data_IF_121153309978
#
_entry.id   IF_121153309978
#
_cell.length_a   1.000
_cell.length_b   1.000
_cell.length_c   1.000
_cell.angle_alpha   90.00
_cell.angle_beta   90.00
_cell.angle_gamma   90.00
#
_symmetry.space_group_name_H-M   'P 1'
#
loop_
_entity.id
_entity.type
_entity.pdbx_description
1 polymer ?
#
# COMPACT_ATOMS: atom_id res chain seq x y z
N UNK A 1 -10.07 -22.41 2.67
CA UNK A 1 -10.56 -21.35 1.94
C UNK A 1 -10.18 -20.45 3.18
N UNK A 2 -9.44 -19.50 2.85
CA UNK A 2 -9.32 -18.15 3.05
C UNK A 2 -10.96 -17.33 3.35
N UNK A 3 -11.41 -16.68 4.54
CA UNK A 3 -12.61 -16.07 4.68
C UNK A 3 -12.61 -14.49 4.29
N UNK A 4 -13.04 -13.74 4.33
CA UNK A 4 -13.27 -12.38 3.80
C UNK A 4 -14.56 -12.13 4.66
N UNK A 5 -14.08 -10.70 5.49
CA UNK A 5 -14.78 -9.78 5.65
C UNK A 5 -15.02 -8.35 5.03
N UNK A 6 -15.97 -7.48 4.83
CA UNK A 6 -16.35 -6.84 4.47
C UNK A 6 -15.91 -5.64 5.67
N UNK A 7 -14.87 -4.00 5.43
CA UNK A 7 -14.79 -3.24 6.96
C UNK A 7 -14.79 -2.33 5.79
N UNK A 8 -15.49 -1.14 6.78
CA UNK A 8 -15.45 0.28 6.15
C UNK A 8 -14.32 0.86 6.68
N UNK A 9 -14.26 1.91 5.85
CA UNK A 9 -13.11 2.79 5.99
C UNK A 9 -13.80 4.43 5.74
N UNK A 10 -12.64 4.92 6.36
CA UNK A 10 -12.58 6.72 6.11
C UNK A 10 -14.27 7.31 6.59
N UNK A 11 -14.72 6.66 7.56
CA UNK A 11 -16.38 7.00 7.80
C UNK A 11 -17.30 6.68 6.92
N UNK A 12 -17.54 5.21 6.41
CA UNK A 12 -18.01 4.56 5.82
C UNK A 12 -17.70 5.00 4.16
N UNK A 13 -17.02 5.94 4.15
CA UNK A 13 -16.95 6.51 2.92
C UNK A 13 -16.59 5.31 1.59
N UNK A 14 -15.63 4.26 2.01
CA UNK A 14 -15.10 3.16 1.50
C UNK A 14 -15.33 1.81 1.88
N UNK A 15 -15.72 0.58 1.16
CA UNK A 15 -15.50 -0.29 1.90
C UNK A 15 -14.33 -1.79 0.79
N UNK A 16 -14.19 -2.60 1.57
CA UNK A 16 -12.91 -3.38 1.49
C UNK A 16 -13.15 -4.40 1.88
N UNK A 17 -12.85 -5.81 0.99
CA UNK A 17 -12.78 -7.25 1.85
C UNK A 17 -11.50 -7.51 1.91
N UNK A 18 -11.49 -7.55 3.42
CA UNK A 18 -9.88 -8.13 4.32
C UNK A 18 -10.37 -9.92 4.79
N UNK A 19 -8.60 -10.16 4.66
CA UNK A 19 -8.68 -11.46 5.61
C UNK A 19 -9.24 -11.43 6.53
N UNK A 20 -10.16 -12.39 7.50
CA UNK A 20 -10.56 -12.23 8.89
C UNK A 20 -9.75 -11.95 10.07
N UNK A 21 -8.49 -12.81 9.41
CA UNK A 21 -6.81 -12.48 10.60
C UNK A 21 -6.38 -11.31 10.26
N UNK A 22 -6.53 -9.65 9.49
CA UNK A 22 -6.28 -8.85 9.81
C UNK A 22 -6.82 -8.02 11.00
N UNK A 23 -5.56 -7.32 11.69
CA UNK A 23 -6.01 -6.83 12.91
C UNK A 23 -6.10 -5.12 12.67
N UNK A 24 -7.35 -4.26 13.26
CA UNK A 24 -6.59 -3.02 12.81
C UNK A 24 -5.94 -2.53 14.05
N UNK A 25 -4.73 -1.80 13.42
CA UNK A 25 -3.79 -1.44 14.29
C UNK A 25 -4.53 0.17 15.29
N UNK A 26 -5.38 0.63 15.10
CA UNK A 26 -5.89 1.82 15.12
C UNK A 26 -6.45 1.38 16.72
N UNK A 27 -6.79 0.13 17.15
CA UNK A 27 -7.19 -0.36 18.16
C UNK A 27 -6.12 0.06 19.08
N UNK A 28 -4.76 -0.39 18.97
CA UNK A 28 -3.63 -0.20 19.80
C UNK A 28 -2.54 0.69 19.51
N UNK A 29 -2.83 1.87 18.63
CA UNK A 29 -2.09 2.84 18.47
C UNK A 29 -3.15 3.99 17.65
N UNK A 30 -2.90 5.16 18.27
CA UNK A 30 -3.10 6.41 17.13
C UNK A 30 -2.45 6.48 15.44
N UNK A 31 -3.12 6.00 14.55
CA UNK A 31 -2.88 6.69 13.26
C UNK A 31 -3.72 8.24 12.27
N UNK A 32 -3.05 8.28 11.66
CA UNK A 32 -3.85 9.75 11.11
C UNK A 32 -5.01 9.44 9.96
N UNK A 33 -6.16 10.62 10.29
CA UNK A 33 -6.81 10.09 9.84
C UNK A 33 -7.30 9.98 8.38
N UNK A 34 -6.62 10.06 7.62
CA UNK A 34 -6.23 9.81 5.96
C UNK A 34 -5.63 8.13 6.08
N UNK A 35 -5.60 7.52 7.41
CA UNK A 35 -4.90 6.13 6.68
C UNK A 35 -5.55 5.30 7.59
N UNK A 36 -5.76 4.11 7.10
CA UNK A 36 -6.24 2.74 7.76
C UNK A 36 -5.56 1.63 7.51
N UNK A 37 -4.94 0.98 8.53
CA UNK A 37 -3.83 0.10 9.13
C UNK A 37 -3.88 -1.12 9.28
N UNK A 38 -4.09 -2.48 8.73
CA UNK A 38 -4.32 -3.48 9.24
C UNK A 38 -2.64 -4.60 9.63
N UNK A 39 -2.79 -5.32 10.32
CA UNK A 39 -1.44 -6.39 10.07
C UNK A 39 -2.42 -8.03 10.69
N UNK A 40 -0.93 -8.71 9.97
CA UNK A 40 -1.51 -9.81 10.13
C UNK A 40 -1.12 -10.73 11.52
N UNK A 41 -1.36 -11.12 12.27
CA UNK A 41 -1.04 -11.60 13.64
C UNK A 41 -0.17 -12.62 13.77
N UNK A 42 0.39 -13.07 12.76
CA UNK A 42 1.23 -14.13 12.70
C UNK A 42 2.48 -13.83 11.58
N UNK A 43 2.24 -13.14 10.69
CA UNK A 43 3.15 -13.36 9.54
C UNK A 43 3.95 -12.31 9.36
N UNK A 44 3.61 -11.27 10.16
CA UNK A 44 4.33 -10.07 10.20
C UNK A 44 3.82 -9.01 8.79
N UNK A 45 2.91 -9.51 8.31
CA UNK A 45 2.26 -8.37 6.92
C UNK A 45 1.77 -7.49 7.63
N UNK A 46 1.70 -6.86 6.42
CA UNK A 46 0.91 -5.38 7.25
C UNK A 46 -0.06 -4.46 6.01
N UNK A 47 -1.05 -4.34 5.82
CA UNK A 47 -1.64 -3.42 4.23
C UNK A 47 -2.00 -1.99 5.38
N UNK A 48 -1.64 -1.01 4.23
CA UNK A 48 -2.02 0.06 4.96
C UNK A 48 -2.98 0.94 3.59
N UNK A 49 -4.10 1.53 4.19
CA UNK A 49 -4.37 2.43 2.63
C UNK A 49 -4.28 3.62 3.28
N UNK A 50 -4.19 4.30 2.58
CA UNK A 50 -4.10 5.68 2.58
C UNK A 50 -4.48 6.81 1.41
N UNK A 51 -4.96 7.59 1.78
CA UNK A 51 -5.40 9.25 0.87
C UNK A 51 -4.62 10.00 0.96
N UNK A 52 -3.98 10.25 -0.28
CA UNK A 52 -2.66 11.31 -0.74
C UNK A 52 -3.48 12.29 -1.35
N UNK A 53 -2.51 13.55 -1.21
CA UNK A 53 -2.86 14.67 -2.76
C UNK A 53 -2.66 13.72 -3.82
N UNK A 54 -3.13 14.39 -4.98
CA UNK A 54 -3.17 13.65 -6.51
C UNK A 54 -1.63 14.46 -7.06
N UNK A 55 -0.89 13.03 -7.26
CA UNK A 55 0.98 13.72 -7.45
C UNK A 55 0.61 13.93 -9.41
N UNK A 56 0.78 15.45 -9.52
CA UNK A 56 0.48 15.60 -11.09
C UNK A 56 2.28 15.25 -11.55
N UNK A 57 1.91 13.91 -12.08
CA UNK A 57 2.80 13.37 -13.00
C UNK A 57 2.42 13.45 -14.45
N UNK A 58 3.40 13.06 -15.26
CA UNK A 58 3.19 13.46 -16.90
C UNK A 58 2.99 11.65 -17.13
N UNK A 59 2.97 10.53 -16.12
CA UNK A 59 2.14 9.29 -16.66
C UNK A 59 1.50 8.50 -15.54
N UNK A 60 1.08 7.99 -15.52
CA UNK A 60 0.57 6.84 -14.25
C UNK A 60 1.53 5.95 -13.50
N UNK A 61 2.34 5.89 -14.26
CA UNK A 61 3.71 5.04 -14.16
C UNK A 61 4.46 5.90 -13.50
N UNK A 62 4.91 7.13 -13.40
CA UNK A 62 5.40 8.13 -12.62
C UNK A 62 4.86 8.56 -11.75
N UNK A 63 3.82 8.43 -12.06
CA UNK A 63 3.01 8.86 -10.24
C UNK A 63 3.31 7.78 -9.39
N UNK A 64 2.78 6.64 -9.74
CA UNK A 64 3.36 5.31 -9.29
C UNK A 64 5.03 5.30 -8.55
N UNK A 65 5.72 5.58 -9.20
CA UNK A 65 7.17 5.67 -8.83
C UNK A 65 7.32 6.96 -7.98
N UNK A 66 6.70 7.46 -7.87
CA UNK A 66 7.10 9.15 -7.35
C UNK A 66 6.01 8.59 -5.56
N UNK A 67 5.06 8.05 -5.89
CA UNK A 67 4.82 7.00 -3.97
C UNK A 67 5.45 6.00 -4.31
N UNK A 68 6.13 5.43 -4.64
CA UNK A 68 7.50 4.06 -4.02
C UNK A 68 8.00 4.55 -3.57
N UNK A 69 8.74 5.49 -4.25
CA UNK A 69 9.96 6.30 -3.77
C UNK A 69 9.91 7.14 -2.48
N UNK A 70 8.79 7.57 -2.20
CA UNK A 70 7.85 8.46 -0.67
C UNK A 70 8.06 7.27 0.18
N UNK A 71 7.51 5.75 -0.26
CA UNK A 71 7.17 5.34 0.77
C UNK A 71 8.75 4.39 1.25
N UNK A 72 9.59 4.60 0.12
CA UNK A 72 11.21 3.78 0.37
C UNK A 72 11.74 5.00 1.18
N UNK A 73 11.63 6.53 0.77
CA UNK A 73 12.15 7.58 1.93
C UNK A 73 11.77 7.46 3.47
N UNK A 74 10.16 7.16 3.78
CA UNK A 74 9.60 6.39 4.70
C UNK A 74 10.03 5.80 5.77
N UNK A 75 10.61 4.48 5.15
CA UNK A 75 11.47 3.57 5.22
C UNK A 75 12.92 3.65 5.87
N UNK A 76 13.44 4.65 5.35
CA UNK A 76 15.30 4.79 5.50
C UNK A 76 16.06 3.96 4.53
N UNK A 77 14.90 3.46 3.50
CA UNK A 77 15.56 2.41 2.87
C UNK A 77 15.96 3.34 1.06
N UNK A 78 17.71 3.82 1.58
CA UNK A 78 17.88 4.71 0.13
C UNK A 78 18.18 3.62 -1.28
N UNK A 79 19.14 3.23 -1.30
CA UNK A 79 19.33 2.67 -2.71
C UNK A 79 19.08 1.03 -2.67
N UNK A 80 18.96 0.35 -1.46
CA UNK A 80 18.40 -0.60 -1.40
C UNK A 80 16.89 -0.88 -1.60
N UNK A 81 16.55 -0.50 -2.49
CA UNK A 81 15.32 -0.52 -3.39
C UNK A 81 15.31 -0.83 -4.76
N UNK A 82 14.24 -1.49 -5.11
CA UNK A 82 14.19 -2.41 -6.80
C UNK A 82 12.92 -2.35 -6.99
N UNK A 83 12.15 -1.69 -7.88
CA UNK A 83 11.25 -2.29 -8.45
C UNK A 83 11.10 -3.45 -9.62
N UNK A 84 10.46 -4.30 -9.28
CA UNK A 84 10.22 -5.44 -9.87
C UNK A 84 9.48 -5.36 -11.22
N UNK A 85 7.94 -5.09 -11.20
CA UNK A 85 7.00 -4.79 -12.03
C UNK A 85 6.18 -3.30 -11.76
N UNK A 86 5.71 -2.78 -12.71
CA UNK A 86 4.18 -1.55 -12.94
C UNK A 86 3.72 -1.98 -13.96
N UNK A 87 2.21 -2.33 -13.72
CA UNK A 87 1.31 -2.29 -14.91
C UNK A 87 0.18 -2.24 -14.82
N UNK A 88 -0.85 -1.93 -15.46
CA UNK A 88 -2.38 -1.59 -15.52
C UNK A 88 -2.76 -2.43 -15.06
N UNK A 89 -3.85 -2.37 -14.00
CA UNK A 89 -4.83 -3.41 -13.72
C UNK A 89 -5.92 -3.12 -14.62
N UNK A 90 -6.37 -4.60 -15.10
CA UNK A 90 -7.05 -5.07 -16.17
C UNK A 90 -8.43 -4.46 -15.54
N UNK A 91 -9.69 -3.64 -16.48
CA UNK A 91 -10.75 -3.07 -16.11
C UNK A 91 -11.69 -3.99 -15.04
N UNK A 92 -12.03 -5.42 -15.61
CA UNK A 92 -12.43 -5.81 -14.89
C UNK A 92 -12.27 -6.29 -13.82
N UNK A 93 -11.09 -6.30 -13.61
CA UNK A 93 -10.85 -6.30 -11.92
C UNK A 93 -11.08 -5.18 -11.25
N UNK A 94 -11.76 -3.60 -11.61
CA UNK A 94 -11.86 -2.35 -11.01
C UNK A 94 -12.95 -2.54 -10.27
N UNK A 95 -13.16 -2.74 -9.37
CA UNK A 95 -14.27 -2.67 -9.00
C UNK A 95 -15.06 -1.46 -8.00
N UNK A 96 -14.54 -0.38 -8.08
CA UNK A 96 -14.68 1.21 -7.63
C UNK A 96 -15.24 2.08 -8.90
N UNK A 97 -16.04 2.32 -8.91
CA UNK A 97 -17.02 3.06 -9.43
C UNK A 97 -16.42 4.52 -9.71
N UNK A 98 -15.61 5.26 -9.80
CA UNK A 98 -14.82 6.65 -9.37
C UNK A 98 -13.53 6.16 -9.72
N UNK A 99 -12.61 4.97 -9.76
CA UNK A 99 -11.51 5.01 -9.83
C UNK A 99 -11.27 4.17 -11.47
N UNK A 100 -10.94 4.74 -12.17
CA UNK A 100 -11.22 4.45 -14.44
C UNK A 100 -9.89 3.69 -14.28
N UNK A 101 -8.36 4.04 -13.45
CA UNK A 101 -7.30 3.79 -14.07
C UNK A 101 -6.90 3.40 -12.49
N UNK A 102 -6.18 2.11 -12.44
CA UNK A 102 -5.59 1.40 -11.25
C UNK A 102 -4.29 1.32 -11.37
N UNK A 103 -3.09 1.40 -11.09
CA UNK A 103 -1.74 0.73 -11.21
C UNK A 103 -1.34 0.08 -10.51
N UNK A 104 -0.82 -1.18 -10.73
CA UNK A 104 0.41 -2.05 -9.79
C UNK A 104 1.58 -2.20 -9.71
N UNK A 105 2.04 -1.97 -8.36
CA UNK A 105 3.82 -2.36 -8.60
C UNK A 105 3.71 -3.01 -7.52
N UNK A 106 4.98 -3.80 -8.27
CA UNK A 106 5.81 -4.88 -7.08
C UNK A 106 7.10 -4.53 -6.77
N UNK A 107 7.52 -3.93 -5.71
CA UNK A 107 9.18 -4.11 -5.32
C UNK A 107 9.47 -4.55 -4.56
N UNK A 108 10.95 -4.54 -3.68
CA UNK A 108 11.77 -4.83 -3.10
C UNK A 108 12.32 -3.96 -2.25
N UNK A 109 12.38 -4.02 -1.04
CA UNK A 109 13.28 -3.28 0.07
C UNK A 109 14.24 -4.30 0.64
N UNK A 110 15.19 -3.45 0.93
CA UNK A 110 16.04 -3.99 1.99
C UNK A 110 16.51 -3.27 3.24
N UNK A 111 15.73 -3.65 4.50
CA UNK A 111 15.92 -2.44 5.60
C UNK A 111 16.42 -3.02 6.16
N UNK A 112 17.70 -2.50 6.56
CA UNK A 112 18.58 -3.30 7.82
C UNK A 112 17.72 -2.00 8.94
N UNK A 113 17.17 -2.80 10.46
CA UNK A 113 16.68 -2.68 11.54
C UNK A 113 17.92 -1.96 12.34
N UNK A 114 18.09 -0.87 12.90
CA UNK A 114 18.96 -0.93 14.34
C UNK A 114 20.39 -0.94 14.17
N UNK A 115 21.20 -0.92 13.10
CA UNK A 115 22.57 -1.02 13.02
C UNK A 115 22.87 -2.08 13.37
N UNK A 116 22.15 -3.09 12.49
CA UNK A 116 22.65 -4.78 12.48
C UNK A 116 22.96 -4.71 11.16
N UNK A 117 23.75 -5.77 11.12
CA UNK A 117 24.68 -6.25 9.24
C UNK A 117 23.29 -7.16 8.89
N UNK A 118 22.17 -7.54 9.41
CA UNK A 118 21.07 -7.99 8.58
C UNK A 118 20.08 -7.56 8.25
N UNK A 119 20.39 -6.92 6.88
CA UNK A 119 18.90 -6.61 6.07
C UNK A 119 17.54 -7.27 5.96
N UNK A 120 16.67 -7.26 6.21
CA UNK A 120 15.64 -7.67 6.31
C UNK A 120 14.95 -7.44 4.68
N UNK A 121 14.47 -8.45 4.44
CA UNK A 121 14.14 -8.26 2.68
C UNK A 121 12.40 -8.08 2.86
N UNK A 122 11.86 -7.00 2.49
CA UNK A 122 10.94 -6.54 2.46
C UNK A 122 9.77 -6.77 0.85
N UNK A 123 9.45 -7.72 0.67
CA UNK A 123 8.38 -7.03 -0.95
C UNK A 123 7.21 -6.87 -0.35
N UNK A 124 7.30 -5.84 -1.12
CA UNK A 124 6.21 -4.55 -1.07
C UNK A 124 4.84 -4.14 -2.62
N UNK A 125 3.95 -4.65 -2.36
CA UNK A 125 2.89 -4.24 -3.09
C UNK A 125 2.02 -2.80 -3.65
N UNK A 126 1.98 -2.20 -4.43
CA UNK A 126 1.29 -1.48 -4.41
C UNK A 126 0.53 -1.23 -5.17
N UNK A 127 -0.73 -0.21 -4.94
CA UNK A 127 -2.46 -0.47 -5.70
C UNK A 127 -2.44 1.02 -6.08
N UNK A 128 -2.44 1.90 -6.61
CA UNK A 128 -2.53 3.64 -6.95
C UNK A 128 -3.70 3.68 -7.86
N UNK A 129 -4.71 3.46 -6.82
CA UNK A 129 -6.03 4.26 -7.50
C UNK A 129 -6.36 6.05 -7.34
N UNK A 130 -6.56 6.00 -9.18
CA UNK A 130 -5.72 7.69 -9.29
C UNK A 130 -7.60 8.58 -9.33
N UNK A 131 -7.26 9.86 -8.59
CA UNK A 131 -8.84 9.76 -8.75
C UNK A 131 -8.68 11.37 -8.77
N UNK A 132 -8.64 12.07 -10.33
CA UNK A 132 -8.71 13.37 -10.43
C UNK A 132 -9.40 14.22 -10.11
N UNK A 133 -10.42 13.84 -10.41
CA UNK A 133 -12.02 14.28 -9.77
C UNK A 133 -11.92 14.72 -8.50
N UNK A 134 -11.38 14.22 -7.25
CA UNK A 134 -11.49 14.84 -6.24
C UNK A 134 -10.14 14.89 -5.88
N UNK A 135 -8.95 15.39 -6.84
CA UNK A 135 -7.67 15.69 -6.66
C UNK A 135 -6.83 15.17 -5.67
N UNK A 136 -7.47 13.44 -5.50
CA UNK A 136 -6.70 12.72 -4.63
C UNK A 136 -6.09 11.38 -5.71
N UNK A 137 -5.30 10.81 -5.01
CA UNK A 137 -4.86 9.43 -5.20
C UNK A 137 -5.30 8.57 -3.95
N UNK A 138 -5.53 7.28 -3.82
CA UNK A 138 -5.72 6.00 -3.02
C UNK A 138 -4.83 5.48 -3.24
N UNK A 139 -3.91 5.19 -2.17
CA UNK A 139 -2.33 3.91 -2.36
C UNK A 139 -2.94 2.96 -1.19
N UNK A 140 -2.56 2.03 -1.50
CA UNK A 140 -2.78 0.74 -1.15
C UNK A 140 -1.42 0.19 -0.66
N UNK A 141 -0.46 -0.21 -0.05
CA UNK A 141 0.32 -0.81 0.29
C UNK A 141 0.51 -2.00 1.14
N UNK A 142 0.47 -3.02 0.69
CA UNK A 142 0.67 -4.27 1.26
C UNK A 142 2.53 -4.87 1.30
N UNK A 143 2.96 -4.75 2.71
CA UNK A 143 4.26 -5.16 2.75
C UNK A 143 4.29 -6.45 3.51
N UNK A 144 4.84 -7.74 2.43
CA UNK A 144 5.26 -8.85 2.66
C UNK A 144 6.77 -9.27 3.21
N UNK A 145 7.24 -9.37 4.22
CA UNK A 145 8.21 -10.22 4.76
C UNK A 145 8.91 -11.16 4.28
N UNK A 146 10.32 -11.36 3.12
CA UNK A 146 10.22 -12.67 3.03
C UNK A 146 11.65 -13.27 3.53
N UNK A 147 12.46 -12.62 4.43
CA UNK A 147 13.77 -12.83 4.81
C UNK A 147 13.14 -11.92 6.28
N UNK A 148 13.26 -12.21 7.29
CA UNK A 148 13.60 -11.67 9.40
C UNK A 148 14.74 -12.22 9.45
#
# INVERSE_FOLDING_TARGET
METFHEQMMFGDSLSVFLPNDAKDVSEIREIPDNQEVFTHSQMDQSVIFEILEYVKEDSHQQAMRTHFEDVCLSNEVGEDSEIITIEAVPADRIQMEHAKCVWYLKGCQRVAKFNEDAKNTVEIHMALFRLPQFDSDILVTFNNPLEI
#
